data_IF_908307731453
#
_entry.id   IF_908307731453
#
_cell.length_a   1.000
_cell.length_b   1.000
_cell.length_c   1.000
_cell.angle_alpha   90.00
_cell.angle_beta   90.00
_cell.angle_gamma   90.00
#
_symmetry.space_group_name_H-M   'P 1'
#
loop_
_entity.id
_entity.type
_entity.pdbx_description
1 polymer ?
#
# COMPACT_ATOMS: atom_id res chain seq x y z
N UNK A 1 52.92 -46.41 -11.59
CA UNK A 1 52.04 -45.24 -11.48
C UNK A 1 50.82 -46.11 -10.84
N UNK A 2 50.38 -44.75 -10.00
CA UNK A 2 50.00 -45.14 -8.46
C UNK A 2 48.41 -45.87 -8.40
N UNK A 3 48.48 -46.64 -7.86
CA UNK A 3 47.00 -47.57 -7.19
C UNK A 3 46.23 -46.23 -5.78
N UNK A 4 44.84 -46.59 -6.69
CA UNK A 4 44.05 -45.65 -5.06
C UNK A 4 42.67 -46.71 -5.34
N UNK A 5 41.50 -46.54 -5.35
CA UNK A 5 41.37 -46.96 -4.16
C UNK A 5 40.39 -47.73 -3.49
N UNK A 6 39.50 -48.48 -3.17
CA UNK A 6 38.58 -48.85 -2.40
C UNK A 6 38.45 -48.97 -1.04
N UNK A 7 37.34 -47.82 -0.97
CA UNK A 7 36.75 -47.96 0.91
C UNK A 7 34.96 -47.48 0.63
N UNK A 8 34.57 -48.32 0.86
CA UNK A 8 33.12 -48.30 0.76
C UNK A 8 32.69 -48.08 2.73
N UNK A 9 32.21 -47.01 2.98
CA UNK A 9 32.27 -46.49 4.48
C UNK A 9 30.82 -46.45 4.71
N UNK A 10 29.76 -47.51 5.59
CA UNK A 10 28.64 -47.58 5.95
C UNK A 10 28.73 -46.73 7.32
N UNK A 11 28.61 -45.52 8.09
CA UNK A 11 28.14 -45.35 8.89
C UNK A 11 26.36 -44.81 9.47
N UNK A 12 25.76 -45.50 10.08
CA UNK A 12 24.44 -45.35 10.33
C UNK A 12 24.92 -44.66 11.96
N UNK A 13 23.79 -43.81 12.25
CA UNK A 13 23.12 -43.53 13.50
C UNK A 13 23.00 -41.46 13.01
N UNK A 14 22.02 -40.99 13.30
CA UNK A 14 20.55 -41.20 14.40
C UNK A 14 20.24 -40.07 14.07
N UNK A 15 18.25 -40.19 14.13
CA UNK A 15 17.66 -38.91 13.92
C UNK A 15 17.80 -38.17 14.90
N UNK A 16 17.96 -36.85 14.33
CA UNK A 16 17.49 -35.56 15.69
C UNK A 16 16.17 -35.58 15.99
N UNK A 17 15.55 -35.32 16.60
CA UNK A 17 14.36 -34.54 17.09
C UNK A 17 14.73 -33.43 17.83
N UNK A 18 13.78 -32.87 17.32
CA UNK A 18 13.11 -31.38 18.32
C UNK A 18 14.17 -30.03 18.12
N UNK A 19 13.40 -29.17 17.46
CA UNK A 19 13.36 -28.52 18.17
C UNK A 19 12.66 -26.74 17.55
N UNK A 20 10.93 -26.97 18.06
CA UNK A 20 10.32 -25.28 17.39
C UNK A 20 11.23 -24.58 17.62
N UNK A 21 11.03 -23.99 16.62
CA UNK A 21 11.45 -22.30 16.54
C UNK A 21 10.10 -22.05 15.73
N UNK A 22 9.05 -21.08 16.28
CA UNK A 22 8.20 -20.17 15.62
C UNK A 22 8.98 -19.42 14.35
N UNK A 23 8.45 -19.86 13.15
CA UNK A 23 8.65 -18.84 11.94
C UNK A 23 7.96 -19.10 10.90
N UNK A 24 6.82 -18.18 10.49
CA UNK A 24 6.03 -18.63 9.58
C UNK A 24 4.50 -18.48 9.89
N UNK A 25 3.46 -18.08 10.87
CA UNK A 25 2.63 -18.18 10.97
C UNK A 25 1.13 -18.32 9.75
N UNK A 26 1.90 -17.65 8.79
CA UNK A 26 1.04 -17.82 7.28
C UNK A 26 1.11 -19.14 6.55
N UNK A 27 2.08 -20.00 7.03
CA UNK A 27 2.44 -21.58 6.27
C UNK A 27 1.64 -22.63 6.57
N UNK A 28 0.87 -22.40 7.52
CA UNK A 28 -0.18 -23.69 7.80
C UNK A 28 -1.47 -23.39 7.03
N UNK A 29 -1.98 -22.61 6.52
CA UNK A 29 -2.82 -22.33 5.32
C UNK A 29 -3.47 -22.70 4.22
N UNK A 30 -1.60 -22.95 3.69
CA UNK A 30 -1.64 -23.49 2.73
C UNK A 30 -2.18 -24.57 2.23
N UNK A 31 -2.27 -25.80 3.23
CA UNK A 31 -2.39 -27.44 2.90
C UNK A 31 -4.04 -27.87 2.68
N UNK A 32 -5.12 -26.96 3.26
CA UNK A 32 -6.44 -27.60 3.14
C UNK A 32 -6.94 -27.01 2.59
N UNK A 33 -7.31 -27.54 1.46
CA UNK A 33 -8.93 -27.45 0.21
C UNK A 33 -7.87 -26.89 -1.13
N UNK A 34 -7.81 -27.71 -2.40
CA UNK A 34 -7.75 -27.64 -3.17
C UNK A 34 -8.31 -29.26 -4.00
N UNK A 35 -9.86 -29.15 -4.04
CA UNK A 35 -10.00 -29.89 -4.85
C UNK A 35 -9.78 -29.70 -6.64
N UNK A 36 -9.14 -31.07 -6.97
CA UNK A 36 -8.79 -30.65 -8.06
C UNK A 36 -10.09 -30.78 -9.17
N UNK A 37 -9.74 -29.77 -10.29
CA UNK A 37 -11.14 -29.73 -11.44
C UNK A 37 -10.38 -31.28 -12.19
N UNK A 38 -11.07 -32.01 -12.24
CA UNK A 38 -11.06 -33.09 -13.96
C UNK A 38 -11.48 -32.49 -15.09
N UNK A 39 -10.71 -32.35 -16.09
CA UNK A 39 -10.66 -31.94 -17.47
C UNK A 39 -11.19 -33.10 -18.56
N UNK A 40 -12.11 -33.15 -18.71
CA UNK A 40 -12.49 -34.79 -19.98
C UNK A 40 -12.54 -33.91 -21.03
N UNK A 41 -11.64 -34.07 -22.36
CA UNK A 41 -11.78 -34.36 -23.69
C UNK A 41 -13.00 -34.13 -24.05
N UNK A 42 -13.60 -33.08 -24.86
CA UNK A 42 -14.51 -33.68 -26.13
C UNK A 42 -14.17 -32.93 -27.26
N UNK A 43 -13.29 -33.59 -27.94
CA UNK A 43 -13.08 -32.82 -29.30
C UNK A 43 -13.72 -34.12 -30.31
N UNK A 44 -15.13 -33.51 -30.83
CA UNK A 44 -16.11 -34.13 -32.25
C UNK A 44 -15.69 -32.67 -33.28
N UNK A 45 -15.32 -33.23 -33.95
CA UNK A 45 -15.41 -32.39 -35.65
C UNK A 45 -17.55 -32.58 -35.91
N UNK A 46 -18.04 -31.68 -36.56
CA UNK A 46 -18.34 -31.85 -37.69
C UNK A 46 -18.69 -30.15 -38.42
N UNK A 47 -18.07 -30.57 -39.36
CA UNK A 47 -18.39 -29.93 -40.68
C UNK A 47 -19.60 -28.87 -40.89
N UNK A 48 -19.49 -28.20 -42.06
CA UNK A 48 -20.09 -26.89 -42.37
C UNK A 48 -21.32 -27.09 -43.38
N UNK A 49 -22.08 -26.61 -43.47
CA UNK A 49 -23.47 -25.72 -44.19
C UNK A 49 -24.71 -25.88 -43.48
N UNK A 50 -25.51 -25.17 -43.79
CA UNK A 50 -25.72 -24.03 -44.63
C UNK A 50 -27.19 -23.84 -44.42
N UNK A 51 -28.08 -22.69 -43.66
CA UNK A 51 -29.02 -22.14 -44.07
C UNK A 51 -29.74 -21.07 -43.68
N UNK A 52 -30.34 -19.76 -43.79
CA UNK A 52 -31.07 -18.70 -43.01
C UNK A 52 -32.78 -19.50 -43.11
N UNK A 53 -33.05 -19.16 -42.18
CA UNK A 53 -35.03 -18.41 -42.00
C UNK A 53 -34.91 -17.80 -40.85
N UNK A 54 -35.07 -16.67 -41.29
CA UNK A 54 -35.40 -15.47 -40.09
C UNK A 54 -37.50 -15.99 -39.83
N UNK A 55 -37.53 -15.95 -38.39
CA UNK A 55 -38.14 -15.57 -37.63
C UNK A 55 -38.59 -15.08 -36.13
N UNK A 56 -38.64 -13.88 -36.10
CA UNK A 56 -39.17 -13.15 -34.55
C UNK A 56 -40.93 -13.85 -34.79
N UNK A 57 -41.41 -13.87 -33.43
CA UNK A 57 -42.38 -13.09 -32.59
C UNK A 57 -41.92 -12.59 -31.56
N UNK A 58 -42.29 -11.86 -30.78
CA UNK A 58 -43.41 -11.33 -29.88
C UNK A 58 -43.14 -11.92 -28.42
N UNK A 59 -42.50 -10.75 -27.38
CA UNK A 59 -43.10 -10.34 -25.74
C UNK A 59 -43.85 -11.05 -25.03
N UNK A 60 -43.15 -11.63 -24.21
CA UNK A 60 -44.18 -12.25 -22.81
C UNK A 60 -43.12 -11.12 -21.78
N UNK A 61 -43.90 -10.27 -20.76
CA UNK A 61 -44.10 -9.61 -19.44
C UNK A 61 -44.68 -10.75 -18.60
N UNK A 62 -43.13 -11.36 -18.18
CA UNK A 62 -43.77 -11.73 -16.11
C UNK A 62 -43.23 -10.97 -15.19
N UNK A 63 -43.89 -10.03 -14.39
CA UNK A 63 -43.37 -9.89 -13.04
C UNK A 63 -43.40 -11.14 -12.61
N UNK A 64 -42.09 -11.43 -11.60
CA UNK A 64 -42.28 -11.94 -10.73
C UNK A 64 -41.69 -11.63 -9.34
N UNK A 65 -41.78 -10.51 -8.65
CA UNK A 65 -41.40 -9.95 -7.82
C UNK A 65 -41.44 -10.73 -6.43
N UNK A 66 -40.78 -11.37 -5.44
CA UNK A 66 -40.53 -12.12 -4.20
C UNK A 66 -39.18 -10.83 -4.08
N UNK A 67 -39.96 -9.78 -3.00
CA UNK A 67 -39.60 -9.09 -1.97
C UNK A 67 -39.49 -9.94 -0.57
N UNK A 68 -37.89 -10.28 -0.61
CA UNK A 68 -37.30 -10.77 0.56
C UNK A 68 -36.87 -9.41 1.34
N UNK A 69 -36.47 -9.47 2.95
CA UNK A 69 -37.00 -8.89 4.22
C UNK A 69 -35.68 -7.79 3.70
N UNK A 70 -35.58 -6.13 3.26
CA UNK A 70 -34.28 -5.49 3.28
C UNK A 70 -33.49 -5.89 4.55
N UNK A 71 -32.75 -6.74 4.48
CA UNK A 71 -31.16 -6.62 5.71
C UNK A 71 -30.64 -5.26 5.02
N UNK A 72 -30.51 -3.94 5.28
CA UNK A 72 -29.85 -2.92 5.35
C UNK A 72 -28.69 -3.59 5.89
N UNK A 73 -27.55 -5.03 5.37
CA UNK A 73 -26.23 -5.04 5.30
C UNK A 73 -25.82 -3.88 4.29
N UNK A 74 -25.38 -3.03 4.96
CA UNK A 74 -24.25 -1.84 4.24
C UNK A 74 -23.30 -2.70 3.68
N UNK A 75 -23.61 -2.68 2.23
CA UNK A 75 -22.91 -3.62 1.31
C UNK A 75 -21.79 -2.63 0.60
N UNK A 76 -20.36 -2.67 2.05
CA UNK A 76 -19.40 -1.38 1.58
C UNK A 76 -18.60 -1.61 0.07
N UNK A 77 -18.65 -2.93 -0.14
CA UNK A 77 -17.97 -2.98 -1.91
C UNK A 77 -19.34 -3.85 -2.23
N UNK A 78 -19.19 -3.91 -3.66
CA UNK A 78 -20.02 -4.76 -5.00
C UNK A 78 -19.89 -6.12 -4.97
N UNK A 79 -20.85 -7.07 -5.78
CA UNK A 79 -20.85 -8.54 -5.87
C UNK A 79 -19.27 -8.85 -5.70
N UNK A 80 -18.99 -10.37 -5.40
CA UNK A 80 -18.06 -10.85 -5.28
C UNK A 80 -16.83 -10.60 -4.43
N UNK A 81 -16.65 -10.07 -3.38
CA UNK A 81 -16.65 -9.77 -2.32
C UNK A 81 -16.83 -10.89 -0.85
N UNK A 82 -16.21 -11.49 0.10
CA UNK A 82 -16.67 -12.28 1.32
C UNK A 82 -16.85 -11.54 2.05
N UNK A 83 -17.16 -10.84 2.90
CA UNK A 83 -17.24 -10.25 4.32
C UNK A 83 -16.47 -11.75 5.27
N UNK A 84 -15.50 -11.77 5.88
CA UNK A 84 -14.81 -12.61 6.86
C UNK A 84 -15.63 -12.11 8.19
N UNK A 85 -16.25 -13.59 8.66
CA UNK A 85 -16.85 -13.48 10.26
C UNK A 85 -15.78 -12.91 11.21
N UNK A 86 -16.21 -12.43 11.98
CA UNK A 86 -15.63 -11.52 12.70
C UNK A 86 -14.52 -12.80 14.08
N UNK A 87 -14.99 -14.12 14.50
CA UNK A 87 -14.83 -15.38 14.83
C UNK A 87 -13.99 -16.46 14.25
N UNK A 88 -13.66 -15.84 12.79
CA UNK A 88 -12.49 -16.85 11.80
C UNK A 88 -11.19 -16.78 12.64
N UNK A 89 -10.56 -17.76 12.82
CA UNK A 89 -9.04 -17.37 12.92
C UNK A 89 -8.42 -16.71 11.78
N UNK A 90 -8.78 -17.12 10.40
CA UNK A 90 -8.44 -16.15 9.45
C UNK A 90 -8.54 -14.22 9.53
N UNK A 91 -9.69 -14.49 10.02
CA UNK A 91 -9.99 -12.86 10.23
C UNK A 91 -9.07 -12.29 11.21
N UNK A 92 -8.99 -13.14 12.48
CA UNK A 92 -8.59 -12.43 13.26
C UNK A 92 -6.95 -12.65 13.05
N UNK A 93 -6.25 -13.41 12.14
CA UNK A 93 -5.03 -13.62 12.13
C UNK A 93 -4.20 -11.99 11.24
N UNK A 94 -5.28 -11.86 9.91
CA UNK A 94 -4.94 -10.80 9.25
C UNK A 94 -5.10 -9.39 10.33
N UNK A 95 -6.57 -9.38 10.94
CA UNK A 95 -6.63 -8.15 12.26
C UNK A 95 -4.91 -8.04 12.81
N UNK A 96 -4.60 -9.04 13.42
CA UNK A 96 -3.75 -9.03 14.08
C UNK A 96 -2.20 -8.47 13.83
N UNK A 97 -1.85 -9.22 12.16
CA UNK A 97 -0.87 -8.71 11.86
C UNK A 97 -1.14 -7.52 11.46
N UNK A 98 -2.19 -6.91 10.52
CA UNK A 98 -2.41 -5.76 10.02
C UNK A 98 -2.12 -4.78 11.51
N UNK A 99 -2.54 -4.82 12.14
CA UNK A 99 -2.46 -3.88 13.64
C UNK A 99 -1.46 -3.79 14.01
N UNK A 100 -0.77 -5.05 14.02
CA UNK A 100 0.73 -5.19 14.87
C UNK A 100 1.99 -4.40 13.12
N UNK A 101 1.55 -4.58 12.24
CA UNK A 101 2.22 -3.98 11.57
C UNK A 101 2.79 -2.10 11.12
N UNK A 102 1.19 -1.97 11.72
CA UNK A 102 0.88 -0.27 11.95
C UNK A 102 2.14 0.29 13.08
N UNK A 103 2.92 -0.69 13.90
CA UNK A 103 3.28 -0.51 15.29
C UNK A 103 2.72 0.64 16.28
N UNK A 104 2.77 1.94 16.45
CA UNK A 104 1.90 2.56 17.35
C UNK A 104 0.79 3.02 17.15
N UNK A 105 0.51 3.56 15.80
CA UNK A 105 -0.55 3.56 15.44
C UNK A 105 -1.96 2.17 15.22
N UNK A 106 -1.61 1.20 15.45
CA UNK A 106 -2.29 -0.15 15.35
C UNK A 106 -2.74 0.02 16.96
N UNK A 107 -2.69 0.85 17.92
CA UNK A 107 -3.24 0.72 19.37
C UNK A 107 -4.72 1.98 18.94
N UNK A 108 -4.39 2.78 17.57
CA UNK A 108 -5.62 3.44 17.50
C UNK A 108 -6.47 3.73 16.44
N UNK A 109 -5.97 2.14 15.28
CA UNK A 109 -6.26 1.49 14.42
C UNK A 109 -7.62 0.69 14.82
N UNK A 110 -8.83 1.03 14.41
CA UNK A 110 -10.41 0.20 14.49
C UNK A 110 -10.42 -0.60 12.80
N UNK A 111 -9.73 -1.81 12.89
CA UNK A 111 -10.52 -2.61 11.98
C UNK A 111 -11.85 -2.88 11.80
N UNK A 112 -12.34 -2.28 10.82
CA UNK A 112 -14.36 -2.57 10.60
C UNK A 112 -14.69 -3.69 9.92
N UNK A 113 -13.72 -3.94 8.45
CA UNK A 113 -14.69 -5.47 8.35
C UNK A 113 -13.00 -5.71 7.26
N UNK A 114 -13.31 -6.73 7.32
CA UNK A 114 -12.13 -8.10 6.68
C UNK A 114 -12.56 -8.29 5.06
N UNK A 115 -13.18 -8.23 3.68
CA UNK A 115 -13.48 -9.06 2.88
C UNK A 115 -12.23 -9.85 2.00
N UNK A 116 -12.81 -11.04 1.97
CA UNK A 116 -12.14 -12.00 0.85
C UNK A 116 -12.38 -11.73 -0.67
N UNK A 117 -11.79 -11.74 -1.47
CA UNK A 117 -11.94 -11.75 -2.92
C UNK A 117 -11.93 -13.24 -3.16
N UNK A 118 -13.70 -13.41 -3.71
CA UNK A 118 -14.11 -14.75 -4.37
C UNK A 118 -13.42 -15.11 -5.77
N UNK A 119 -13.17 -14.04 -6.30
CA UNK A 119 -12.43 -14.63 -7.51
C UNK A 119 -13.90 -15.20 -8.47
N UNK A 120 -14.79 -14.48 -8.37
CA UNK A 120 -16.33 -15.25 -8.88
C UNK A 120 -16.72 -15.36 -10.38
N UNK A 121 -15.95 -13.70 -10.86
CA UNK A 121 -15.87 -13.34 -12.03
C UNK A 121 -14.78 -14.14 -13.10
N UNK A 122 -15.83 -14.37 -14.33
CA UNK A 122 -14.93 -15.15 -15.47
C UNK A 122 -13.33 -14.40 -15.34
N UNK A 123 -12.89 -13.35 -15.77
CA UNK A 123 -11.73 -12.66 -15.21
C UNK A 123 -10.79 -12.55 -14.32
N UNK A 124 -11.67 -13.20 -12.91
CA UNK A 124 -11.01 -13.07 -12.01
C UNK A 124 -10.66 -14.57 -11.74
N UNK A 125 -11.26 -15.41 -12.22
CA UNK A 125 -10.93 -16.85 -11.95
C UNK A 125 -9.68 -16.73 -13.55
N UNK A 126 -9.42 -16.65 -14.06
CA UNK A 126 -8.64 -16.38 -15.25
C UNK A 126 -7.50 -15.89 -14.61
N UNK A 127 -7.53 -14.74 -13.46
CA UNK A 127 -6.41 -14.51 -13.01
C UNK A 127 -5.60 -15.14 -11.99
N UNK A 128 -6.59 -15.34 -11.35
CA UNK A 128 -6.37 -16.65 -10.13
C UNK A 128 -5.33 -17.80 -10.82
N UNK A 129 -6.05 -19.06 -11.73
CA UNK A 129 -5.30 -19.38 -12.85
C UNK A 129 -4.19 -18.90 -13.14
N UNK A 130 -3.84 -18.02 -13.66
CA UNK A 130 -2.90 -17.34 -13.96
C UNK A 130 -1.73 -17.53 -13.08
N UNK A 131 -1.95 -16.82 -11.99
CA UNK A 131 -1.51 -16.74 -11.08
C UNK A 131 -0.70 -18.25 -10.13
N UNK A 132 -1.50 -18.91 -10.35
CA UNK A 132 -1.25 -20.32 -10.10
C UNK A 132 -0.23 -21.38 -10.69
N UNK A 133 -0.39 -20.84 -12.27
CA UNK A 133 0.61 -21.06 -13.18
C UNK A 133 1.85 -20.44 -12.94
N UNK A 134 2.12 -19.36 -12.80
CA UNK A 134 2.91 -18.63 -12.30
C UNK A 134 3.76 -19.15 -10.89
N UNK A 135 3.51 -19.62 -10.31
CA UNK A 135 3.47 -20.44 -8.79
C UNK A 135 4.31 -21.57 -9.15
N UNK A 136 3.41 -22.44 -9.59
CA UNK A 136 3.95 -24.01 -10.05
C UNK A 136 5.30 -23.36 -11.06
N UNK A 137 5.01 -22.42 -11.45
CA UNK A 137 6.46 -22.67 -12.52
C UNK A 137 7.57 -22.05 -12.00
N UNK A 138 7.53 -20.99 -10.86
CA UNK A 138 8.73 -20.91 -10.01
C UNK A 138 9.18 -21.76 -8.75
N UNK A 139 8.04 -22.19 -8.69
CA UNK A 139 8.39 -23.96 -7.98
C UNK A 139 9.27 -24.96 -8.51
N UNK A 140 9.14 -25.08 -9.58
CA UNK A 140 10.05 -25.61 -10.86
C UNK A 140 11.44 -25.06 -10.50
N UNK A 141 11.21 -23.69 -11.44
CA UNK A 141 12.76 -22.91 -11.46
C UNK A 141 13.58 -23.01 -10.18
N UNK A 142 12.74 -22.73 -8.89
CA UNK A 142 13.84 -22.89 -7.58
C UNK A 142 13.62 -24.06 -6.93
N UNK A 143 13.48 -25.22 -6.77
CA UNK A 143 13.42 -26.18 -6.55
C UNK A 143 12.33 -26.01 -5.09
N UNK A 144 11.37 -25.82 -5.08
CA UNK A 144 10.06 -25.65 -3.99
C UNK A 144 10.18 -23.98 -3.50
N UNK A 145 11.42 -23.47 -3.87
CA UNK A 145 10.95 -22.18 -3.21
C UNK A 145 10.71 -21.44 -3.68
N UNK A 146 9.31 -20.68 -4.15
CA UNK A 146 9.47 -19.47 -4.71
C UNK A 146 9.13 -18.32 -4.46
N UNK A 147 9.63 -17.97 -3.01
CA UNK A 147 9.32 -16.93 -2.07
C UNK A 147 8.05 -16.64 -2.08
N UNK A 148 7.25 -17.24 -1.89
CA UNK A 148 5.96 -16.76 -1.46
C UNK A 148 5.93 -15.91 -0.45
N UNK A 149 5.31 -14.69 -0.45
CA UNK A 149 4.84 -13.52 0.62
C UNK A 149 3.70 -12.96 0.38
N UNK A 150 2.77 -12.32 1.94
CA UNK A 150 1.81 -12.04 1.89
C UNK A 150 3.02 -10.28 1.87
N UNK A 151 1.99 -9.48 1.09
CA UNK A 151 2.39 -8.10 1.32
C UNK A 151 0.90 -7.14 1.22
N UNK A 152 1.31 -5.72 1.94
CA UNK A 152 0.12 -4.75 1.80
C UNK A 152 0.24 -4.22 0.78
N UNK A 153 -0.91 -3.76 0.06
CA UNK A 153 -0.76 -2.04 -1.13
C UNK A 153 -2.02 -1.67 -0.59
N UNK A 154 -1.51 -0.24 -0.73
CA UNK A 154 -3.02 1.21 0.11
C UNK A 154 -3.15 1.87 -1.03
N UNK A 155 -4.00 2.47 -1.20
CA UNK A 155 -4.62 3.36 -2.15
C UNK A 155 -6.02 3.92 -1.85
N UNK A 156 -6.56 4.52 -2.30
CA UNK A 156 -8.03 4.70 -2.87
C UNK A 156 -9.36 3.55 -2.43
N UNK A 157 -9.91 4.12 -2.67
CA UNK A 157 -11.22 2.94 -2.90
C UNK A 157 -11.53 2.20 -4.07
N UNK A 158 -11.60 3.45 -4.73
CA UNK A 158 -12.12 3.41 -6.18
C UNK A 158 -10.60 2.91 -6.97
N UNK A 159 -9.44 3.07 -6.63
CA UNK A 159 -8.11 2.20 -7.56
C UNK A 159 -8.46 0.98 -6.68
N UNK A 160 -8.99 0.94 -5.65
CA UNK A 160 -8.66 -0.66 -5.36
C UNK A 160 -9.70 -1.40 -5.86
N UNK A 161 -10.89 -0.92 -6.14
CA UNK A 161 -12.34 -1.72 -6.61
C UNK A 161 -11.53 -2.19 -7.93
N UNK A 162 -10.95 -1.04 -8.57
CA UNK A 162 -10.60 -1.05 -10.18
C UNK A 162 -9.45 -2.22 -10.55
N UNK A 163 -9.05 -2.42 -9.13
CA UNK A 163 -7.96 -3.42 -8.77
C UNK A 163 -8.63 -4.83 -9.15
N UNK A 164 -9.89 -4.91 -8.08
CA UNK A 164 -10.54 -6.12 -7.58
C UNK A 164 -11.18 -6.45 -9.57
N UNK A 165 -11.57 -5.76 -9.78
CA UNK A 165 -12.27 -5.90 -10.96
C UNK A 165 -11.26 -6.39 -12.47
N UNK A 166 -10.59 -5.27 -12.24
CA UNK A 166 -9.38 -5.31 -13.75
C UNK A 166 -7.96 -5.59 -13.75
N UNK A 167 -7.59 -6.14 -12.46
CA UNK A 167 -6.42 -6.10 -12.12
C UNK A 167 -5.84 -5.04 -11.80
N UNK A 168 -4.24 -5.00 -11.87
CA UNK A 168 -3.60 -3.93 -11.60
C UNK A 168 -2.93 -3.48 -13.20
N UNK A 169 -3.35 -1.94 -12.71
CA UNK A 169 -2.69 -0.85 -13.97
C UNK A 169 -1.80 -0.05 -14.07
N UNK A 170 -1.95 0.69 -15.14
CA UNK A 170 -0.33 1.55 -15.40
C UNK A 170 0.05 2.06 -14.30
N UNK A 171 1.06 1.74 -13.77
CA UNK A 171 2.54 2.55 -12.75
C UNK A 171 2.55 3.74 -13.77
N UNK A 172 1.89 4.81 -13.27
CA UNK A 172 2.37 6.03 -13.19
C UNK A 172 3.18 6.92 -12.86
N UNK A 173 4.02 7.91 -13.50
CA UNK A 173 4.99 8.62 -12.69
C UNK A 173 4.48 9.64 -12.05
N UNK A 174 4.15 9.12 -10.23
CA UNK A 174 3.67 10.71 -9.37
C UNK A 174 5.78 11.13 -9.00
N UNK A 175 5.52 12.38 -9.74
CA UNK A 175 6.91 13.34 -9.47
C UNK A 175 7.09 13.57 -8.42
N UNK A 176 6.60 12.93 -7.45
CA UNK A 176 7.34 13.45 -5.90
C UNK A 176 7.78 12.69 -5.00
N UNK A 177 7.98 11.01 -5.11
CA UNK A 177 8.25 9.69 -4.58
C UNK A 177 9.60 9.62 -5.13
N UNK A 178 11.12 9.09 -4.06
CA UNK A 178 11.74 8.50 -4.59
C UNK A 178 11.32 7.00 -5.17
N UNK A 179 11.81 6.82 -6.69
CA UNK A 179 11.50 5.37 -7.47
C UNK A 179 12.79 5.11 -7.54
N UNK A 180 12.09 3.13 -6.83
CA UNK A 180 13.28 2.22 -7.62
C UNK A 180 11.96 1.61 -8.50
N UNK A 181 12.38 2.23 -9.51
CA UNK A 181 12.07 1.70 -11.21
C UNK A 181 10.12 1.68 -11.34
N UNK A 182 9.75 0.69 -12.44
CA UNK A 182 8.53 1.03 -12.71
C UNK A 182 7.98 -0.25 -12.42
N UNK A 183 6.66 0.07 -11.14
CA UNK A 183 6.15 -1.37 -11.13
C UNK A 183 5.69 -0.98 -9.67
N UNK A 184 4.82 -2.01 -8.98
CA UNK A 184 4.03 -2.04 -7.97
C UNK A 184 4.73 -2.56 -7.04
N UNK A 185 4.83 -1.24 -5.72
CA UNK A 185 5.00 -1.03 -4.96
C UNK A 185 4.17 -1.89 -3.35
N UNK A 186 4.51 -2.71 -3.04
CA UNK A 186 4.09 -3.56 -1.88
C UNK A 186 4.69 -3.48 -0.54
N UNK A 187 4.06 -3.57 0.68
CA UNK A 187 4.75 -3.57 1.55
C UNK A 187 5.05 -4.40 2.42
N UNK A 188 5.88 -5.34 3.21
CA UNK A 188 6.02 -6.27 3.71
C UNK A 188 4.88 -6.54 4.48
N UNK A 189 4.66 -7.78 5.29
CA UNK A 189 3.40 -8.30 5.98
C UNK A 189 3.90 -8.34 7.54
N UNK A 190 4.81 -7.90 7.82
CA UNK A 190 5.65 -7.38 9.26
C UNK A 190 5.33 -5.71 9.27
N UNK A 191 5.47 -5.21 7.80
CA UNK A 191 5.03 -3.15 8.09
C UNK A 191 4.06 -2.84 7.11
N UNK A 192 2.96 -2.81 7.80
CA UNK A 192 1.55 -2.16 6.94
C UNK A 192 1.75 -0.70 6.94
N UNK A 193 3.10 0.42 7.21
CA UNK A 193 2.94 1.58 7.68
C UNK A 193 3.26 2.34 6.30
N UNK A 194 3.46 1.77 5.38
CA UNK A 194 3.69 2.56 4.00
C UNK A 194 2.32 2.47 3.00
N UNK A 195 1.80 1.24 3.68
CA UNK A 195 0.24 1.03 3.06
C UNK A 195 -0.74 1.68 3.51
N UNK A 196 -0.88 1.91 4.85
CA UNK A 196 -1.41 3.03 5.53
C UNK A 196 -1.34 4.68 4.89
N UNK A 197 0.11 4.90 5.10
CA UNK A 197 0.56 6.35 4.69
C UNK A 197 -0.33 6.34 2.98
N UNK A 198 -0.37 5.06 1.89
CA UNK A 198 -0.57 5.60 0.86
C UNK A 198 -2.16 5.26 0.80
N UNK A 199 -2.94 4.35 1.74
CA UNK A 199 -4.41 4.70 1.50
C UNK A 199 -5.38 6.23 1.85
N UNK A 200 -6.40 6.39 1.00
CA UNK A 200 -6.98 7.75 1.18
C UNK A 200 -8.58 7.33 1.92
N UNK A 201 -8.49 8.06 2.51
CA UNK A 201 -10.06 7.95 3.42
C UNK A 201 -11.17 8.42 2.55
N UNK A 202 -12.09 7.31 2.54
CA UNK A 202 -13.06 7.42 1.51
C UNK A 202 -14.40 8.89 2.16
N UNK A 203 -15.67 8.58 1.59
CA UNK A 203 -16.74 9.67 2.33
C UNK A 203 -17.32 9.18 3.83
N UNK A 204 -17.07 8.06 4.39
CA UNK A 204 -17.13 7.13 5.29
C UNK A 204 -16.17 7.70 6.34
N UNK A 205 -15.21 7.82 5.84
CA UNK A 205 -14.14 7.91 6.78
C UNK A 205 -13.17 6.76 6.87
N UNK A 206 -13.18 5.82 5.95
CA UNK A 206 -12.63 4.56 6.35
C UNK A 206 -11.33 4.70 5.39
N UNK A 207 -10.43 3.63 5.30
CA UNK A 207 -9.55 3.50 4.87
C UNK A 207 -9.20 2.01 4.57
N UNK A 208 -8.67 2.02 3.21
CA UNK A 208 -8.75 0.64 2.96
C UNK A 208 -7.71 -0.25 2.13
N UNK A 209 -7.24 -1.09 2.79
CA UNK A 209 -5.40 -1.81 2.07
C UNK A 209 -6.01 -3.55 1.37
N UNK A 210 -5.22 -3.48 0.59
CA UNK A 210 -5.45 -4.73 0.07
C UNK A 210 -4.34 -5.58 1.09
N UNK A 211 -4.40 -7.02 0.82
CA UNK A 211 -3.66 -7.98 1.25
C UNK A 211 -3.58 -8.46 0.01
N UNK A 212 -2.23 -8.38 -0.38
CA UNK A 212 -1.71 -9.81 -1.72
C UNK A 212 -0.88 -10.09 -1.38
N UNK A 213 -1.13 -11.90 -1.69
CA UNK A 213 -0.09 -12.58 -2.23
C UNK A 213 0.72 -12.33 -3.34
N UNK A 214 1.85 -12.36 -2.97
CA UNK A 214 3.06 -12.12 -4.00
C UNK A 214 4.13 -13.34 -4.33
N UNK A 215 4.66 -13.15 -5.36
CA UNK A 215 5.61 -14.36 -5.93
C UNK A 215 6.77 -13.53 -6.15
N UNK A 216 7.94 -13.66 -5.08
CA UNK A 216 9.14 -12.51 -5.25
C UNK A 216 10.22 -13.23 -5.80
N UNK A 217 10.16 -14.32 -6.27
CA UNK A 217 11.50 -14.97 -6.39
C UNK A 217 12.70 -15.04 -6.29
N UNK A 218 13.77 -14.57 -7.03
CA UNK A 218 15.30 -14.41 -6.14
C UNK A 218 14.61 -12.56 -6.99
N UNK A 219 15.08 -11.67 -5.67
CA UNK A 219 15.12 -11.12 -5.60
C UNK A 219 16.38 -10.28 -5.66
N UNK A 220 16.24 -8.75 -6.47
CA UNK A 220 17.14 -8.01 -6.55
C UNK A 220 17.32 -6.33 -5.68
N UNK A 221 18.18 -6.21 -5.45
CA UNK A 221 18.66 -4.81 -4.62
C UNK A 221 18.23 -3.73 -5.60
N UNK A 222 17.22 -2.70 -5.54
CA UNK A 222 16.85 -1.95 -6.08
C UNK A 222 17.64 -0.25 -5.25
N UNK A 223 18.22 0.40 -6.45
CA UNK A 223 18.60 1.77 -5.82
C UNK A 223 17.39 3.01 -6.18
N UNK A 224 17.22 3.78 -4.90
CA UNK A 224 16.77 4.88 -5.47
C UNK A 224 16.82 5.64 -6.43
N UNK A 225 16.18 5.96 -7.66
CA UNK A 225 16.04 6.85 -8.30
C UNK A 225 16.42 5.79 -10.20
N UNK A 226 16.21 4.32 -9.77
CA UNK A 226 16.08 3.65 -10.68
C UNK A 226 15.07 4.00 -11.69
N UNK A 227 15.06 3.55 -13.37
CA UNK A 227 14.18 3.31 -14.11
C UNK A 227 14.15 2.28 -14.47
N UNK A 228 14.09 0.77 -13.87
CA UNK A 228 14.30 0.10 -14.13
C UNK A 228 12.70 -0.59 -14.36
N UNK A 229 12.01 -0.99 -15.30
CA UNK A 229 10.87 -1.72 -15.69
C UNK A 229 10.83 -3.13 -15.50
N UNK A 230 11.61 -4.06 -15.67
CA UNK A 230 11.63 -5.59 -15.51
C UNK A 230 13.15 -5.75 -14.93
N UNK A 231 13.29 -7.08 -14.77
CA UNK A 231 14.37 -7.32 -14.06
C UNK A 231 16.03 -6.90 -14.83
N UNK A 232 16.74 -6.36 -14.05
CA UNK A 232 18.02 -6.36 -14.15
C UNK A 232 19.00 -6.90 -15.00
N UNK A 233 18.57 -8.53 -15.16
CA UNK A 233 19.07 -9.60 -15.37
C UNK A 233 18.09 -10.97 -15.06
N UNK A 234 17.98 -11.93 -16.36
CA UNK A 234 17.42 -13.28 -16.20
C UNK A 234 17.49 -13.92 -14.60
N UNK A 235 18.64 -13.84 -14.04
CA UNK A 235 18.69 -14.52 -12.71
C UNK A 235 17.58 -13.77 -11.54
N UNK A 236 17.27 -12.36 -11.94
CA UNK A 236 16.35 -11.79 -11.01
C UNK A 236 14.74 -11.88 -11.31
N UNK A 237 13.90 -11.90 -10.71
CA UNK A 237 12.35 -11.99 -10.88
C UNK A 237 11.70 -10.30 -10.45
N UNK A 238 12.02 -10.02 -9.03
CA UNK A 238 12.08 -8.69 -8.42
C UNK A 238 12.36 -7.99 -8.11
N UNK A 239 12.26 -6.79 -7.85
CA UNK A 239 12.93 -5.49 -6.41
C UNK A 239 12.32 -5.46 -5.41
N UNK A 240 13.72 -5.09 -4.44
CA UNK A 240 13.53 -5.13 -2.82
C UNK A 240 14.56 -3.64 -2.73
N UNK A 241 14.09 -3.17 -1.79
CA UNK A 241 14.20 -1.71 -1.34
C UNK A 241 16.15 -2.04 -0.25
N UNK A 242 15.96 -3.55 0.71
CA UNK A 242 16.88 -4.00 0.79
C UNK A 242 16.90 -5.39 1.35
N UNK A 243 18.02 -5.97 0.94
CA UNK A 243 17.95 -7.60 1.05
C UNK A 243 17.93 -7.96 2.48
N UNK A 244 18.30 -7.50 3.91
CA UNK A 244 17.93 -7.81 4.86
C UNK A 244 16.63 -7.71 5.60
N UNK A 245 16.24 -6.33 5.68
CA UNK A 245 15.21 -5.90 6.24
C UNK A 245 14.35 -5.05 5.33
N UNK A 246 13.93 -5.76 4.42
CA UNK A 246 12.73 -5.22 2.99
C UNK A 246 11.49 -4.02 4.11
N UNK A 247 11.51 -3.08 3.59
CA UNK A 247 10.35 -2.32 3.74
C UNK A 247 9.33 -1.89 2.61
N UNK A 248 10.21 -2.80 1.17
CA UNK A 248 9.63 -2.19 0.02
C UNK A 248 9.51 -3.62 -0.85
N UNK A 249 8.72 -4.65 -1.45
CA UNK A 249 8.42 -5.15 -2.09
C UNK A 249 8.33 -4.75 -3.85
N UNK A 250 8.86 -4.81 -4.92
CA UNK A 250 8.90 -4.22 -6.18
C UNK A 250 8.66 -5.10 -6.94
N UNK A 251 7.10 -4.90 -7.95
CA UNK A 251 6.74 -6.04 -8.74
C UNK A 251 6.60 -5.26 -10.38
N UNK A 252 7.72 -5.80 -11.15
CA UNK A 252 8.03 -5.49 -12.15
C UNK A 252 6.58 -4.88 -13.07
N UNK A 253 6.44 -3.97 -13.83
CA UNK A 253 5.13 -3.71 -14.81
C UNK A 253 4.98 -4.92 -15.38
N UNK A 254 6.10 -5.60 -16.19
CA UNK A 254 6.04 -6.66 -16.72
C UNK A 254 5.48 -8.00 -16.29
N UNK A 255 4.99 -7.75 -14.55
CA UNK A 255 4.85 -8.84 -13.75
C UNK A 255 3.59 -8.85 -13.27
N UNK A 256 2.81 -7.78 -13.30
CA UNK A 256 1.58 -7.31 -11.78
C UNK A 256 1.13 -7.89 -12.21
N UNK A 257 0.76 -8.77 -13.04
CA UNK A 257 -0.91 -9.08 -12.97
C UNK A 257 -0.75 -10.73 -13.18
N UNK A 258 0.42 -11.10 -13.06
CA UNK A 258 0.85 -12.64 -13.20
C UNK A 258 1.29 -12.98 -11.49
N UNK A 259 1.81 -11.79 -11.07
CA UNK A 259 3.14 -12.16 -9.87
C UNK A 259 1.81 -11.94 -8.38
N UNK A 260 0.92 -10.81 -8.67
CA UNK A 260 0.50 -10.69 -7.74
C UNK A 260 -1.05 -10.61 -7.70
N UNK A 261 -1.63 -11.40 -6.57
CA UNK A 261 -2.67 -11.84 -6.26
C UNK A 261 -3.78 -11.03 -5.05
N UNK A 262 -4.16 -9.96 -5.70
CA UNK A 262 -5.34 -9.14 -4.49
C UNK A 262 -6.33 -10.23 -3.55
N UNK A 263 -5.90 -10.89 -2.66
CA UNK A 263 -6.50 -11.88 -1.90
C UNK A 263 -8.00 -11.12 -0.47
N UNK A 264 -7.19 -10.14 -0.26
CA UNK A 264 -8.02 -9.64 0.79
C UNK A 264 -8.19 -7.77 1.00
N UNK A 265 -9.56 -7.02 1.17
CA UNK A 265 -9.15 -6.31 1.50
C UNK A 265 -9.59 -5.91 2.97
N UNK A 266 -9.26 -4.75 3.60
CA UNK A 266 -9.20 -4.82 4.99
C UNK A 266 -9.43 -3.26 5.32
N UNK A 267 -10.64 -2.89 5.85
CA UNK A 267 -11.40 -1.53 5.64
C UNK A 267 -10.93 -1.01 7.55
N UNK A 268 -10.27 0.14 7.65
CA UNK A 268 -10.20 -0.08 8.95
C UNK A 268 -10.48 2.29 9.40
N UNK A 269 -10.41 2.37 9.98
CA UNK A 269 -10.32 3.69 10.57
C UNK A 269 -9.45 4.08 11.56
N UNK A 270 -8.89 5.20 11.67
CA UNK A 270 -7.98 5.85 12.69
C UNK A 270 -8.35 7.05 12.98
N UNK A 271 -8.53 7.47 14.29
CA UNK A 271 -9.03 9.17 14.50
C UNK A 271 -8.55 10.07 14.08
N UNK A 272 -9.46 11.15 13.61
CA UNK A 272 -9.02 12.12 12.37
C UNK A 272 -7.37 12.66 12.95
N UNK A 273 -7.04 12.93 14.91
CA UNK A 273 -6.04 13.49 15.25
C UNK A 273 -4.63 12.80 14.36
N UNK A 274 -4.81 11.58 14.17
CA UNK A 274 -3.80 10.77 13.52
C UNK A 274 -3.55 10.60 11.97
N UNK A 275 -4.51 11.08 11.37
CA UNK A 275 -4.31 11.15 9.58
C UNK A 275 -3.10 12.43 9.18
N UNK A 276 -1.92 11.50 9.13
CA UNK A 276 -1.06 11.81 8.25
C UNK A 276 -0.42 13.11 8.09
N UNK A 277 -0.64 14.01 8.27
CA UNK A 277 -0.11 15.86 8.28
C UNK A 277 0.89 15.47 9.75
N UNK A 278 1.12 14.88 10.64
CA UNK A 278 1.98 15.26 12.13
C UNK A 278 3.18 14.05 11.72
N UNK A 279 2.64 12.98 11.56
CA UNK A 279 3.62 11.84 10.80
C UNK A 279 4.64 12.11 10.02
N UNK A 280 4.97 12.96 9.12
CA UNK A 280 6.15 13.68 8.81
C UNK A 280 7.05 14.14 9.57
N UNK A 281 6.87 14.04 10.35
CA UNK A 281 7.39 14.95 11.28
C UNK A 281 8.00 14.18 12.59
N UNK A 282 8.09 12.57 12.68
CA UNK A 282 8.92 11.94 13.47
C UNK A 282 9.51 10.45 13.34
N UNK A 283 10.05 10.44 12.22
CA UNK A 283 10.82 9.74 11.71
C UNK A 283 12.14 10.22 10.82
N UNK A 284 12.90 11.02 12.05
CA UNK A 284 14.55 10.75 11.85
C UNK A 284 14.66 10.32 13.35
N UNK A 285 15.58 9.50 13.57
CA UNK A 285 16.66 8.88 14.51
C UNK A 285 17.76 9.99 13.99
N UNK A 286 18.32 11.01 14.70
CA UNK A 286 19.01 12.00 14.82
C UNK A 286 18.86 13.45 15.20
N UNK A 287 19.22 13.32 16.69
CA UNK A 287 19.45 14.25 17.20
C UNK A 287 18.05 15.42 17.49
N UNK A 288 17.68 15.84 19.01
CA UNK A 288 16.87 16.56 19.42
C UNK A 288 16.08 17.72 18.66
N UNK A 289 15.99 17.91 17.87
CA UNK A 289 15.59 19.51 17.06
C UNK A 289 14.16 19.68 17.68
N UNK A 290 13.94 20.11 19.26
CA UNK A 290 12.95 20.99 19.87
C UNK A 290 11.86 21.76 18.47
N UNK A 291 10.99 20.97 18.15
CA UNK A 291 10.06 21.54 17.56
C UNK A 291 9.34 22.61 18.73
N UNK A 292 9.35 24.02 18.34
CA UNK A 292 8.73 24.83 19.25
C UNK A 292 6.71 24.58 18.60
N UNK A 293 6.00 24.35 20.13
CA UNK A 293 5.24 24.65 20.13
C UNK A 293 4.63 25.53 20.30
N UNK A 294 3.94 26.53 19.53
CA UNK A 294 3.32 28.01 20.33
C UNK A 294 2.27 28.78 19.26
N UNK A 295 1.25 29.63 19.76
CA UNK A 295 0.44 29.83 18.67
C UNK A 295 1.39 30.85 17.81
N UNK A 296 0.49 30.44 16.57
CA UNK A 296 1.03 31.42 15.08
C UNK A 296 0.66 32.62 15.63
N UNK A 297 1.71 33.70 15.60
CA UNK A 297 1.42 35.12 15.26
C UNK A 297 0.73 35.47 13.76
N UNK A 298 -0.33 36.02 13.58
CA UNK A 298 -0.97 36.47 12.85
C UNK A 298 0.39 37.05 11.32
N UNK A 299 0.43 36.92 10.30
CA UNK A 299 1.77 37.66 9.48
C UNK A 299 1.70 39.29 9.02
N UNK A 300 0.22 39.45 9.18
CA UNK A 300 -0.20 40.99 9.28
C UNK A 300 0.74 41.61 10.79
N UNK A 301 0.37 41.22 11.98
CA UNK A 301 1.17 41.42 12.99
C UNK A 301 2.40 41.07 13.17
N UNK A 302 3.38 40.33 11.85
CA UNK A 302 4.54 39.94 11.76
C UNK A 302 4.72 40.80 11.43
N UNK A 303 4.08 41.09 10.54
CA UNK A 303 5.00 43.14 9.40
C UNK A 303 4.96 44.15 10.04
N UNK A 304 3.85 44.41 10.56
CA UNK A 304 3.40 45.50 12.09
C UNK A 304 4.80 45.82 12.82
N UNK A 305 5.41 44.64 13.59
CA UNK A 305 6.45 44.18 14.39
C UNK A 305 7.66 44.45 13.95
N UNK A 306 7.96 44.06 12.59
CA UNK A 306 9.35 43.91 11.14
C UNK A 306 9.12 45.55 11.29
N UNK A 307 8.31 46.66 11.07
CA UNK A 307 8.36 47.41 10.52
C UNK A 307 8.91 48.83 11.58
N UNK A 308 9.00 48.02 12.90
CA UNK A 308 10.10 48.88 13.81
C UNK A 308 11.54 48.78 13.60
N UNK A 309 12.15 47.79 12.77
CA UNK A 309 13.12 47.33 12.96
C UNK A 309 14.05 47.17 11.47
N UNK A 310 12.61 47.27 10.82
CA UNK A 310 13.53 47.28 8.86
C UNK A 310 13.20 48.63 8.59
N UNK A 311 13.87 49.16 6.98
CA UNK A 311 13.38 50.03 6.42
C UNK A 311 12.53 49.99 5.68
N UNK A 312 11.39 51.34 5.52
CA UNK A 312 10.46 51.09 5.21
C UNK A 312 9.92 50.38 3.79
N UNK A 313 11.13 50.63 2.57
CA UNK A 313 11.52 49.80 1.61
C UNK A 313 11.46 48.35 1.48
N UNK A 314 11.87 47.66 2.33
CA UNK A 314 11.80 46.34 3.07
C UNK A 314 10.54 45.58 3.31
N UNK A 315 10.22 46.69 4.49
CA UNK A 315 8.44 46.55 4.77
C UNK A 315 7.40 46.55 3.85
N UNK A 316 7.28 47.92 2.75
CA UNK A 316 6.68 47.39 1.52
C UNK A 316 7.12 46.69 0.86
N UNK A 317 8.04 45.95 0.53
CA UNK A 317 8.23 44.62 -0.64
C UNK A 317 7.86 43.25 0.33
N UNK A 318 8.33 43.41 1.54
CA UNK A 318 7.70 42.05 2.37
C UNK A 318 5.91 42.01 2.05
N UNK A 319 5.16 43.72 2.23
CA UNK A 319 3.65 43.55 2.30
C UNK A 319 3.19 43.14 1.05
N UNK A 320 4.11 43.28 -0.07
CA UNK A 320 3.91 43.51 -1.47
C UNK A 320 3.63 41.49 -1.45
N UNK A 321 4.74 41.06 -0.95
CA UNK A 321 4.82 39.46 -1.32
C UNK A 321 4.05 38.51 -0.30
N UNK A 322 3.48 39.93 0.68
CA UNK A 322 2.00 38.81 1.43
C UNK A 322 0.75 39.34 0.83
N UNK A 323 0.58 39.99 -0.08
CA UNK A 323 -0.56 40.44 -0.99
C UNK A 323 -0.47 39.56 -2.12
N UNK A 324 0.77 39.34 -2.39
CA UNK A 324 0.74 38.62 -3.74
C UNK A 324 0.28 36.96 -3.09
N UNK A 325 0.40 36.91 -2.23
CA UNK A 325 0.09 35.10 -1.82
C UNK A 325 -1.17 35.31 -1.25
N UNK A 326 -1.71 36.25 -0.57
CA UNK A 326 -3.02 36.46 -0.50
C UNK A 326 -4.24 36.25 -1.90
N UNK A 327 -3.77 36.76 -3.20
CA UNK A 327 -4.02 36.37 -4.34
C UNK A 327 -3.49 35.09 -5.41
N UNK A 328 -2.86 34.14 -4.55
CA UNK A 328 -2.52 33.22 -4.60
C UNK A 328 -1.57 33.23 -6.10
N UNK A 329 -0.69 34.57 -6.23
CA UNK A 329 0.44 34.84 -7.21
C UNK A 329 1.75 34.05 -6.48
N UNK A 330 1.74 33.38 -5.19
CA UNK A 330 3.15 33.05 -5.06
C UNK A 330 2.62 31.53 -4.13
N UNK A 331 3.32 30.77 -3.69
CA UNK A 331 2.85 29.64 -2.53
C UNK A 331 3.36 30.44 -1.45
N UNK A 332 3.24 29.61 -0.07
CA UNK A 332 3.45 30.10 1.09
C UNK A 332 4.66 29.71 1.34
N UNK A 333 4.96 29.01 1.25
CA UNK A 333 6.97 28.39 0.87
C UNK A 333 7.68 29.62 0.50
N UNK A 334 7.72 30.39 -1.10
CA UNK A 334 7.68 31.67 -1.54
C UNK A 334 7.69 32.86 -0.47
N UNK A 335 6.60 33.17 -0.25
CA UNK A 335 6.61 34.25 0.91
C UNK A 335 7.29 33.95 2.19
N UNK A 336 7.40 32.94 2.96
CA UNK A 336 8.62 32.75 3.90
C UNK A 336 9.70 32.89 3.36
N UNK A 337 10.66 32.24 2.54
CA UNK A 337 11.81 32.30 1.92
C UNK A 337 12.20 33.85 1.51
N UNK A 338 11.44 34.47 1.11
CA UNK A 338 11.71 35.96 0.71
C UNK A 338 11.54 37.10 1.65
N UNK A 339 10.55 36.24 2.50
CA UNK A 339 10.77 37.25 4.01
C UNK A 339 12.22 37.00 4.63
N UNK A 340 12.34 35.69 4.72
CA UNK A 340 13.86 35.25 5.60
C UNK A 340 14.89 35.81 5.01
N UNK A 341 14.71 36.50 3.51
CA UNK A 341 15.85 36.87 2.53
C UNK A 341 16.10 38.37 3.31
N UNK A 342 14.98 39.06 3.18
CA UNK A 342 14.81 40.46 3.47
C UNK A 342 15.37 40.69 5.15
N UNK A 343 14.30 40.38 6.14
CA UNK A 343 14.36 39.70 6.96
C UNK A 343 15.63 40.09 8.15
N UNK A 344 15.89 38.58 7.61
CA UNK A 344 16.89 37.56 8.68
C UNK A 344 16.35 36.70 9.61
N UNK A 345 16.89 35.65 9.41
CA UNK A 345 16.78 34.56 10.45
C UNK A 345 16.63 34.98 11.69
N UNK A 346 17.61 35.81 12.62
CA UNK A 346 18.09 36.32 13.60
C UNK A 346 16.84 37.64 14.00
N UNK A 347 16.56 37.96 13.35
CA UNK A 347 15.83 39.13 13.76
C UNK A 347 14.02 38.66 13.76
N UNK A 348 13.77 37.74 12.76
CA UNK A 348 12.64 36.71 12.57
C UNK A 348 12.45 36.28 14.05
N UNK A 349 13.42 35.50 14.26
CA UNK A 349 13.22 34.80 15.55
C UNK A 349 13.37 35.60 16.96
N UNK A 350 13.76 36.94 17.09
CA UNK A 350 13.93 37.94 18.10
C UNK A 350 12.18 38.08 18.20
N UNK A 351 12.07 38.64 17.03
CA UNK A 351 10.22 38.90 17.02
C UNK A 351 9.19 37.89 17.36
N UNK A 352 9.35 36.73 16.89
CA UNK A 352 8.97 35.47 17.15
C UNK A 352 9.01 35.37 18.71
N UNK A 353 10.27 35.19 19.30
CA UNK A 353 10.40 35.23 20.43
C UNK A 353 9.62 36.29 21.20
N UNK A 354 9.72 37.67 21.45
CA UNK A 354 9.40 38.87 22.03
C UNK A 354 7.71 38.54 21.80
N UNK A 355 6.97 38.24 20.93
CA UNK A 355 5.48 38.10 20.47
C UNK A 355 5.21 37.05 22.07
N UNK A 356 5.66 36.27 22.57
CA UNK A 356 5.67 34.72 23.27
C UNK A 356 5.85 35.59 24.43
N UNK A 357 6.38 36.77 25.08
CA UNK A 357 6.89 37.59 26.27
C UNK A 357 5.55 38.29 26.69
N UNK A 358 4.74 39.11 25.53
CA UNK A 358 3.71 39.80 25.06
C UNK A 358 2.09 38.93 25.43
N UNK A 359 1.45 37.87 24.57
CA UNK A 359 0.81 37.06 24.99
C UNK A 359 0.10 36.47 26.20
N UNK A 360 1.54 36.18 27.02
CA UNK A 360 1.50 35.68 28.62
C UNK A 360 1.35 36.63 29.42
N UNK A 361 1.67 38.33 28.56
CA UNK A 361 1.36 39.39 29.90
C UNK A 361 -0.12 39.76 29.62
N UNK A 362 -1.24 39.62 28.45
CA UNK A 362 -2.14 39.77 28.37
C UNK A 362 -3.57 38.77 28.64
N UNK A 363 -3.13 37.40 28.79
CA UNK A 363 -4.10 36.52 30.02
C UNK A 363 -3.67 36.18 30.96
N UNK A 364 -2.75 37.45 31.80
CA UNK A 364 -2.86 37.70 32.69
C UNK A 364 -3.85 38.90 33.79
N UNK A 365 -4.24 39.33 32.87
CA UNK A 365 -4.95 40.89 33.34
C UNK A 365 -6.67 40.73 32.88
#
# INVERSE_FOLDING_TARGET
MEAASTRQCRFLSVPLKNTDGFVNGFRVLASNNIEKPRLDNQFKHSSVEGHDHDQDPLISDCESGISGPNTEKSQLFCDGLIKLDEGDRLHETIKRKFVSGLGILGIHTSVVSIHRNSFSSFTGQARLQSFHIFTRAFEKKYGGNTNLKYAWYGDSKDEIMKIISHGFGHCGNSETKVFFGCGIYLSPDDSSIDSFESSIADNDGLRHVLLCRVIMGNMELVHPGSEQCHPSSDEFDSGVDNLIAPKKYIVWSTHMNTHILPEYIISFRVPSSLNGEEIKGRQRIGDPVRKPSSPWMPFCTLISVLSKFLPPHSIRLISKYHSNHREKKISRHELIQRVREIAGDKLLTAVIKSFRGKVWLIEMK
#
